data_IF_350240208859
#
_entry.id   IF_350240208859
#
_cell.length_a   1.000
_cell.length_b   1.000
_cell.length_c   1.000
_cell.angle_alpha   90.00
_cell.angle_beta   90.00
_cell.angle_gamma   90.00
#
_symmetry.space_group_name_H-M   'P 1'
#
loop_
_entity.id
_entity.type
_entity.pdbx_description
1 polymer ?
#
# COMPACT_ATOMS: atom_id res chain seq x y z
N UNK A 1 10.58 -7.97 -1.84
CA UNK A 1 10.50 -6.66 -2.57
C UNK A 1 9.80 -5.46 -1.74
N UNK A 2 9.83 -4.18 -2.19
CA UNK A 2 9.62 -3.28 -1.18
C UNK A 2 8.21 -2.28 -1.85
N UNK A 3 7.17 -2.11 -1.66
CA UNK A 3 6.55 -1.03 -2.81
C UNK A 3 5.56 -0.50 -2.06
N UNK A 4 5.30 1.22 -2.57
CA UNK A 4 4.95 1.95 -1.61
C UNK A 4 3.84 2.40 -2.68
N UNK A 5 4.63 2.99 -4.07
CA UNK A 5 3.76 3.61 -5.09
C UNK A 5 4.65 3.73 -6.24
N UNK A 6 4.28 4.30 -7.40
CA UNK A 6 4.64 4.85 -8.53
C UNK A 6 4.99 5.91 -9.08
N UNK A 7 5.86 6.51 -9.49
CA UNK A 7 6.22 7.58 -10.06
C UNK A 7 6.18 7.53 -11.61
N UNK A 8 5.63 8.53 -11.92
CA UNK A 8 5.55 9.17 -13.14
C UNK A 8 7.12 10.05 -13.81
N UNK A 9 8.26 10.02 -14.66
CA UNK A 9 9.08 10.66 -14.70
C UNK A 9 9.21 11.26 -16.16
N UNK A 10 9.04 12.90 -16.22
CA UNK A 10 9.29 12.82 -17.28
C UNK A 10 11.20 14.28 -17.48
N UNK A 11 11.68 14.27 -18.61
CA UNK A 11 12.70 14.71 -18.98
C UNK A 11 11.98 16.39 -18.57
N UNK A 12 13.03 17.30 -17.81
CA UNK A 12 12.76 18.66 -17.88
C UNK A 12 14.08 19.28 -17.75
N UNK A 13 14.61 20.17 -18.88
CA UNK A 13 15.62 20.97 -18.98
C UNK A 13 16.01 21.98 -18.40
N UNK A 14 14.83 22.39 -17.15
CA UNK A 14 14.94 23.68 -16.45
C UNK A 14 14.84 22.67 -15.36
N UNK A 15 14.83 21.25 -14.85
CA UNK A 15 14.86 21.10 -13.52
C UNK A 15 16.40 20.28 -13.34
N UNK A 16 17.36 20.94 -13.22
CA UNK A 16 18.63 20.47 -13.28
C UNK A 16 19.22 20.40 -11.93
N UNK A 17 18.78 20.67 -10.49
CA UNK A 17 18.81 21.14 -9.43
C UNK A 17 18.30 19.62 -9.00
N UNK A 18 17.45 18.62 -10.32
CA UNK A 18 16.81 17.28 -9.93
C UNK A 18 17.19 16.46 -10.55
N UNK A 19 18.25 16.59 -11.29
CA UNK A 19 18.58 15.56 -12.06
C UNK A 19 18.00 16.00 -13.70
N UNK A 20 17.35 17.10 -14.03
CA UNK A 20 16.64 17.11 -15.27
C UNK A 20 15.47 16.32 -15.02
N UNK A 21 15.22 15.33 -14.26
CA UNK A 21 13.61 14.82 -13.83
C UNK A 21 12.73 15.07 -13.02
N UNK A 22 11.72 15.40 -13.72
CA UNK A 22 10.75 15.78 -12.78
C UNK A 22 9.67 15.20 -12.63
N UNK A 23 9.36 14.74 -11.63
CA UNK A 23 8.40 13.67 -10.71
C UNK A 23 7.13 13.60 -10.47
N UNK A 24 6.30 13.17 -10.78
CA UNK A 24 4.15 12.86 -10.33
C UNK A 24 4.23 12.05 -10.28
N UNK A 25 2.81 11.92 -9.41
CA UNK A 25 1.90 10.76 -9.55
C UNK A 25 1.45 10.23 -10.53
N UNK A 26 0.90 9.31 -11.17
CA UNK A 26 -0.10 9.24 -12.36
C UNK A 26 -1.18 10.23 -11.97
N UNK A 27 -2.23 10.64 -13.16
CA UNK A 27 -3.04 11.57 -13.35
C UNK A 27 -4.23 10.46 -12.50
N UNK A 28 -4.67 10.81 -11.57
CA UNK A 28 -6.37 10.49 -10.89
C UNK A 28 -5.67 9.60 -10.27
N UNK A 29 -4.53 9.24 -9.51
CA UNK A 29 -4.33 8.30 -8.40
C UNK A 29 -5.07 9.14 -7.26
N UNK A 30 -5.98 8.04 -6.11
CA UNK A 30 -6.03 8.60 -5.15
C UNK A 30 -4.20 9.05 -3.85
N UNK A 31 -4.21 10.28 -3.23
CA UNK A 31 -2.63 10.27 -2.32
C UNK A 31 -3.39 10.43 -0.71
N UNK A 32 -2.08 10.27 -0.18
CA UNK A 32 -2.25 10.25 1.08
C UNK A 32 -2.59 11.22 1.58
N UNK A 33 -3.02 11.70 2.75
CA UNK A 33 -3.27 12.76 3.04
C UNK A 33 -1.76 13.81 3.55
N UNK A 34 -0.62 13.43 3.54
CA UNK A 34 0.40 14.27 3.33
C UNK A 34 0.58 14.38 1.98
N UNK A 35 0.09 13.75 1.04
CA UNK A 35 0.91 13.94 -0.33
C UNK A 35 2.09 13.17 -0.98
N UNK A 36 2.52 12.10 0.36
CA UNK A 36 3.68 11.77 0.08
C UNK A 36 3.29 10.08 -0.68
N UNK A 37 2.47 9.41 -0.82
CA UNK A 37 1.84 8.78 -1.97
C UNK A 37 0.83 8.19 -2.30
N UNK A 38 0.69 8.04 -3.31
CA UNK A 38 -0.47 7.57 -4.16
C UNK A 38 -0.22 6.05 -4.53
N UNK A 39 -1.92 6.16 -4.53
CA UNK A 39 -2.49 4.31 -4.49
C UNK A 39 -2.64 3.87 -6.00
N UNK A 40 -1.26 3.22 -5.78
CA UNK A 40 -1.02 2.63 -7.28
C UNK A 40 -1.02 1.19 -7.35
N UNK A 41 -2.12 0.56 -7.21
CA UNK A 41 -2.09 -1.63 -6.99
C UNK A 41 -1.81 -1.91 -8.14
N UNK A 42 -1.79 -1.64 -10.07
CA UNK A 42 -1.29 -1.37 -10.90
C UNK A 42 0.15 -1.55 -11.01
N UNK A 43 1.02 -0.48 -10.27
CA UNK A 43 2.44 -0.71 -10.41
C UNK A 43 2.78 -1.51 -9.48
N UNK A 44 2.42 -1.72 -7.97
CA UNK A 44 2.39 -2.76 -7.66
C UNK A 44 2.56 -4.25 -8.28
N UNK A 45 1.87 -4.16 -9.17
CA UNK A 45 1.32 -5.66 -9.97
C UNK A 45 2.43 -5.55 -10.86
N UNK A 46 2.77 -4.63 -11.30
CA UNK A 46 3.86 -4.27 -12.36
C UNK A 46 5.19 -4.77 -12.07
N UNK A 47 4.99 -4.36 -10.40
CA UNK A 47 6.65 -4.49 -9.72
C UNK A 47 6.92 -6.10 -9.18
N UNK A 48 5.96 -7.09 -9.44
CA UNK A 48 5.82 -7.91 -8.47
C UNK A 48 5.95 -8.87 -10.61
N UNK A 49 5.45 -8.53 -11.27
CA UNK A 49 5.77 -9.05 -12.73
C UNK A 49 7.04 -8.40 -12.81
N UNK A 50 7.59 -8.09 -12.63
CA UNK A 50 9.34 -7.54 -12.68
C UNK A 50 9.70 -8.41 -11.97
N UNK A 51 9.26 -8.12 -10.46
CA UNK A 51 10.36 -9.33 -9.74
C UNK A 51 10.37 -10.80 -10.25
N UNK A 52 9.26 -11.24 -11.09
CA UNK A 52 8.95 -12.40 -11.19
C UNK A 52 9.65 -12.80 -12.52
N UNK A 53 10.51 -12.06 -13.06
CA UNK A 53 11.73 -12.23 -14.52
C UNK A 53 12.68 -12.99 -14.19
N UNK A 54 12.64 -12.51 -12.48
CA UNK A 54 14.04 -12.96 -11.79
C UNK A 54 14.49 -14.72 -11.62
N UNK A 55 12.84 -15.17 -11.97
CA UNK A 55 12.77 -16.77 -11.35
C UNK A 55 13.23 -17.07 -10.19
N UNK A 56 13.04 -15.98 -9.16
CA UNK A 56 12.94 -16.72 -7.89
C UNK A 56 11.59 -16.13 -6.83
N UNK A 57 11.07 -16.79 -5.70
CA UNK A 57 9.84 -16.94 -4.79
C UNK A 57 10.19 -15.44 -4.50
N UNK A 58 9.18 -14.42 -4.57
CA UNK A 58 8.92 -13.36 -4.10
C UNK A 58 8.40 -13.29 -2.89
N UNK A 59 8.63 -12.50 -1.77
CA UNK A 59 8.15 -11.82 -0.64
C UNK A 59 8.11 -10.40 -0.79
N UNK A 60 7.05 -9.86 -0.34
CA UNK A 60 6.40 -8.27 -0.49
C UNK A 60 6.87 -8.34 1.01
N UNK A 61 8.26 -7.63 0.96
CA UNK A 61 8.67 -7.29 2.53
C UNK A 61 7.83 -6.10 2.94
N UNK A 62 7.87 -5.18 2.08
CA UNK A 62 7.04 -3.53 2.82
C UNK A 62 6.16 -3.51 1.95
N UNK A 63 4.84 -3.08 2.35
CA UNK A 63 3.97 -2.70 1.59
C UNK A 63 2.76 -1.52 2.58
N UNK A 64 2.75 -0.54 2.19
CA UNK A 64 1.60 0.60 3.20
C UNK A 64 1.94 2.01 2.65
N UNK A 65 1.03 2.65 3.93
CA UNK A 65 0.39 4.15 3.22
C UNK A 65 0.27 4.70 4.50
N UNK A 66 1.17 5.91 4.34
CA UNK A 66 1.35 6.84 5.46
C UNK A 66 -0.18 7.36 5.20
N UNK A 67 -0.93 7.52 6.42
CA UNK A 67 -2.22 7.89 6.46
C UNK A 67 -2.46 8.12 8.20
N UNK A 68 -2.21 8.83 8.78
CA UNK A 68 -2.77 9.12 10.14
C UNK A 68 -4.39 8.82 10.61
N UNK A 69 -5.20 9.26 9.60
CA UNK A 69 -6.44 9.55 9.97
C UNK A 69 -7.26 7.54 9.33
N UNK A 70 -6.54 6.72 8.86
CA UNK A 70 -7.14 5.77 8.64
C UNK A 70 -7.92 5.66 7.22
N UNK A 71 -8.24 6.65 6.33
CA UNK A 71 -9.20 6.73 5.38
C UNK A 71 -8.69 6.33 3.85
N UNK A 72 -7.23 6.22 3.86
CA UNK A 72 -6.35 5.69 2.87
C UNK A 72 -6.09 4.17 3.11
N UNK A 73 -5.75 4.03 4.12
CA UNK A 73 -5.69 2.83 4.39
C UNK A 73 -6.01 1.42 4.06
N UNK A 74 -6.99 1.40 4.49
CA UNK A 74 -7.99 0.04 4.11
C UNK A 74 -7.96 -0.04 2.79
N UNK A 75 -8.55 1.09 1.88
CA UNK A 75 -8.34 0.96 0.34
C UNK A 75 -7.21 0.34 -0.01
N UNK A 76 -5.92 1.23 0.02
CA UNK A 76 -4.95 0.76 0.06
C UNK A 76 -4.47 -0.93 -0.19
N UNK A 77 -4.90 -1.27 1.47
CA UNK A 77 -4.91 -2.20 1.71
C UNK A 77 -5.29 -3.27 0.95
N UNK A 78 -6.41 -3.05 0.44
CA UNK A 78 -7.49 -4.48 -0.04
C UNK A 78 -6.96 -4.02 -1.53
N UNK A 79 -6.75 -2.66 -2.12
CA UNK A 79 -6.60 -2.93 -3.89
C UNK A 79 -5.43 -3.53 -3.85
N UNK A 80 -4.18 -3.67 -3.08
CA UNK A 80 -2.46 -3.95 -3.06
C UNK A 80 -2.77 -5.72 -2.72
N UNK A 81 -3.58 -6.07 -2.01
CA UNK A 81 -3.75 -7.75 -1.83
C UNK A 81 -4.64 -8.45 -3.29
N UNK A 82 -5.79 -7.28 -3.74
CA UNK A 82 -6.38 -8.00 -4.56
C UNK A 82 -5.36 -8.02 -5.84
N UNK A 83 -4.24 -7.12 -6.02
CA UNK A 83 -3.68 -6.76 -7.25
C UNK A 83 -2.57 -7.97 -7.16
N UNK A 84 -1.85 -8.37 -5.59
CA UNK A 84 -1.42 -9.64 -5.64
C UNK A 84 -2.09 -10.34 -5.67
N UNK A 85 -3.50 -11.40 -5.18
CA UNK A 85 -4.22 -12.17 -5.51
C UNK A 85 -3.97 -12.36 -6.96
N UNK A 86 -4.05 -11.50 -8.15
CA UNK A 86 -4.03 -11.73 -9.21
C UNK A 86 -2.67 -12.68 -9.74
N UNK A 87 -1.52 -11.92 -9.15
CA UNK A 87 0.04 -12.23 -9.23
C UNK A 87 -0.13 -13.91 -8.76
N UNK A 88 -0.80 -14.25 -7.38
CA UNK A 88 -0.84 -15.50 -7.42
C UNK A 88 -1.60 -16.61 -8.27
N UNK A 89 -2.95 -16.03 -8.76
CA UNK A 89 -3.68 -16.57 -9.81
C UNK A 89 -2.73 -16.91 -11.55
N UNK A 90 -1.75 -16.35 -11.33
CA UNK A 90 -0.93 -16.27 -12.65
C UNK A 90 0.58 -17.44 -12.48
N UNK A 91 0.14 -18.13 -11.03
CA UNK A 91 0.69 -19.41 -10.78
C UNK A 91 2.84 -18.31 -10.61
N UNK A 92 2.70 -16.91 -10.31
CA UNK A 92 3.88 -16.79 -9.64
C UNK A 92 4.24 -17.19 -8.35
N UNK A 93 5.32 -17.38 -7.61
CA UNK A 93 6.07 -17.60 -6.84
C UNK A 93 5.93 -16.61 -5.53
N UNK A 94 5.00 -16.01 -5.50
CA UNK A 94 4.63 -15.49 -4.33
C UNK A 94 4.48 -16.17 -2.90
N UNK A 95 5.32 -15.96 -1.85
CA UNK A 95 5.73 -16.48 -0.47
C UNK A 95 5.15 -15.76 0.54
N UNK A 96 4.76 -14.23 0.44
CA UNK A 96 4.08 -13.88 1.45
C UNK A 96 3.97 -12.49 1.48
N UNK A 97 3.35 -11.27 2.29
CA UNK A 97 3.02 -10.36 2.29
C UNK A 97 3.15 -9.58 3.49
N UNK A 98 4.02 -8.58 3.72
CA UNK A 98 4.60 -7.98 5.37
C UNK A 98 3.92 -6.74 4.68
N UNK A 99 2.86 -6.37 5.78
CA UNK A 99 2.31 -4.99 6.08
C UNK A 99 3.05 -4.22 6.59
N UNK A 100 3.92 -2.80 5.56
CA UNK A 100 4.43 -1.59 6.50
C UNK A 100 3.47 -1.00 6.75
N UNK A 101 3.12 -0.35 8.16
CA UNK A 101 3.81 -1.48 9.44
C UNK A 101 3.16 -1.90 10.40
N UNK A 102 3.18 -2.68 11.30
CA UNK A 102 2.57 -2.86 12.06
C UNK A 102 2.03 -1.87 13.59
N UNK A 103 3.12 -0.81 14.07
CA UNK A 103 2.78 0.42 14.50
C UNK A 103 3.55 1.38 13.86
N UNK A 104 2.97 2.50 14.14
CA UNK A 104 3.70 3.58 13.93
C UNK A 104 5.13 3.83 14.48
N UNK A 105 5.99 4.52 13.63
CA UNK A 105 7.45 4.64 13.74
C UNK A 105 7.98 5.75 13.42
N UNK A 106 9.40 5.94 13.69
CA UNK A 106 10.38 7.24 13.27
C UNK A 106 10.55 7.18 12.30
N UNK A 107 10.04 7.69 11.06
CA UNK A 107 10.20 7.64 9.65
C UNK A 107 11.52 8.18 8.96
N UNK A 108 12.57 7.53 9.34
CA UNK A 108 13.93 8.52 8.60
C UNK A 108 14.22 9.96 8.58
N UNK A 109 14.45 10.57 7.81
CA UNK A 109 14.55 11.54 7.73
C UNK A 109 12.92 12.58 8.35
N UNK A 110 11.91 12.62 7.98
CA UNK A 110 10.86 12.70 8.62
C UNK A 110 10.25 12.38 10.06
N UNK A 111 11.09 11.97 10.71
CA UNK A 111 10.98 11.89 11.59
C UNK A 111 9.75 10.98 11.91
N UNK A 112 8.94 11.82 13.62
CA UNK A 112 7.09 11.25 13.66
C UNK A 112 6.18 12.33 13.00
N UNK A 113 6.68 12.53 11.63
CA UNK A 113 5.36 13.21 10.80
C UNK A 113 4.46 12.29 10.26
N UNK A 114 5.20 11.03 9.55
CA UNK A 114 4.58 9.98 8.70
C UNK A 114 3.97 8.58 9.57
N UNK A 115 2.71 8.37 9.29
CA UNK A 115 1.86 7.03 10.27
C UNK A 115 0.97 6.06 9.33
N UNK A 116 2.70 5.13 9.43
CA UNK A 116 2.50 4.00 8.59
C UNK A 116 1.98 2.89 9.34
N UNK A 117 1.67 2.68 10.38
CA UNK A 117 1.03 1.90 11.64
C UNK A 117 -0.46 1.62 10.97
N UNK A 118 -1.05 0.41 11.41
CA UNK A 118 -1.47 -0.45 11.48
C UNK A 118 -2.69 -0.04 12.86
N UNK A 119 -1.67 -0.23 14.11
CA UNK A 119 -1.55 0.58 15.69
C UNK A 119 -1.19 2.17 14.92
N UNK A 120 -1.99 3.08 15.69
CA UNK A 120 -1.31 4.48 16.28
C UNK A 120 -0.44 4.17 17.10
N UNK A 121 0.52 5.27 17.38
CA UNK A 121 1.34 5.23 18.59
C UNK A 121 1.24 6.63 19.42
N UNK A 122 0.63 6.83 20.31
CA UNK A 122 1.06 8.18 21.18
C UNK A 122 2.67 7.86 21.82
N UNK A 123 3.41 8.98 21.30
CA UNK A 123 4.56 8.89 21.29
C UNK A 123 5.30 9.45 22.92
N UNK A 124 4.38 10.41 23.52
CA UNK A 124 4.66 10.46 24.72
C UNK A 124 4.24 9.63 25.76
N UNK A 125 3.25 8.21 25.92
CA UNK A 125 2.45 7.60 26.85
C UNK A 125 3.25 5.99 25.97
N UNK A 126 3.48 6.01 24.73
CA UNK A 126 3.76 4.91 24.07
C UNK A 126 2.17 4.00 23.74
N UNK A 127 1.61 4.79 24.43
CA UNK A 127 -0.10 3.45 23.75
C UNK A 127 -0.37 3.59 22.57
N UNK A 128 -0.93 2.12 22.32
CA UNK A 128 -1.30 2.02 20.71
C UNK A 128 -2.43 2.33 20.31
N UNK A 129 -2.65 2.91 19.53
CA UNK A 129 -4.00 3.85 18.92
C UNK A 129 -4.74 2.26 18.12
N UNK A 130 -5.78 1.78 18.80
CA UNK A 130 -6.48 0.79 17.73
C UNK A 130 -6.81 1.64 16.27
N UNK A 131 -6.63 1.61 14.83
CA UNK A 131 -7.28 1.78 13.51
C UNK A 131 -7.92 0.89 12.51
N UNK A 132 -9.18 1.46 12.17
CA UNK A 132 -9.75 0.05 10.96
C UNK A 132 -9.19 -1.02 10.59
N UNK A 133 -8.29 -0.43 9.79
CA UNK A 133 -6.80 -1.18 9.00
C UNK A 133 -6.38 -2.43 9.40
N UNK A 134 -6.59 -2.23 10.96
CA UNK A 134 -5.66 -3.26 12.24
C UNK A 134 -6.65 -4.71 12.22
N UNK A 135 -8.11 -4.50 12.38
CA UNK A 135 -9.26 -5.37 12.16
C UNK A 135 -9.25 -5.98 10.54
N UNK A 136 -8.94 -5.70 9.60
CA UNK A 136 -9.31 -5.28 8.69
C UNK A 136 -8.17 -6.52 8.09
N UNK A 137 -6.90 -6.05 8.24
CA UNK A 137 -5.33 -6.72 8.48
C UNK A 137 -5.59 -8.07 9.38
N UNK A 138 -6.48 -7.83 10.31
CA UNK A 138 -6.47 -9.22 10.97
C UNK A 138 -7.12 -10.34 10.68
N UNK A 139 -8.81 -9.68 10.05
CA UNK A 139 -9.52 -10.69 9.43
C UNK A 139 -8.52 -11.31 8.08
N UNK A 140 -8.12 -10.51 7.11
CA UNK A 140 -7.20 -11.10 5.79
C UNK A 140 -6.42 -12.37 6.01
N UNK A 141 -5.61 -11.85 7.61
CA UNK A 141 -4.78 -13.13 7.94
C UNK A 141 -5.57 -14.39 8.79
N UNK A 142 -6.55 -14.17 8.95
CA UNK A 142 -6.87 -15.20 9.89
C UNK A 142 -8.27 -16.14 8.69
N UNK A 143 -8.74 -15.40 8.10
CA UNK A 143 -9.35 -15.76 6.19
C UNK A 143 -8.37 -16.39 5.00
N UNK A 144 -7.13 -16.08 5.03
CA UNK A 144 -6.34 -15.85 3.96
C UNK A 144 -6.71 -15.80 3.10
N UNK A 145 -7.61 -14.40 2.96
CA UNK A 145 -8.32 -13.73 1.57
C UNK A 145 -9.11 -13.03 1.89
N UNK A 146 -9.66 -11.89 1.29
CA UNK A 146 -10.56 -11.21 1.50
C UNK A 146 -11.94 -11.99 1.09
N UNK A 147 -12.96 -10.90 1.56
CA UNK A 147 -14.04 -11.50 1.35
C UNK A 147 -15.53 -10.21 0.91
N UNK A 148 -16.09 -10.13 0.32
CA UNK A 148 -17.06 -9.32 0.44
C UNK A 148 -17.28 -8.30 1.60
N UNK A 149 -17.86 -8.58 2.66
CA UNK A 149 -18.23 -8.56 3.96
C UNK A 149 -17.06 -7.33 4.53
N UNK A 150 -15.95 -7.85 4.20
CA UNK A 150 -14.57 -7.16 4.38
C UNK A 150 -14.64 -6.23 3.76
N UNK A 151 -14.68 -5.78 3.05
CA UNK A 151 -14.47 -4.82 1.34
C UNK A 151 -15.68 -4.07 1.73
N UNK A 152 -16.76 -4.16 2.02
CA UNK A 152 -18.16 -3.43 2.11
C UNK A 152 -17.87 -3.19 3.48
N UNK A 153 -17.59 -3.47 4.88
CA UNK A 153 -17.26 -2.66 6.02
C UNK A 153 -16.11 -1.62 5.74
N UNK A 154 -14.66 -2.26 5.31
CA UNK A 154 -13.45 -0.99 5.69
C UNK A 154 -13.72 -0.34 4.28
N UNK A 155 -13.93 -0.95 3.46
CA UNK A 155 -13.55 -0.07 2.03
C UNK A 155 -14.46 -0.04 0.57
N UNK A 156 -15.75 0.39 1.56
CA UNK A 156 -16.69 0.38 0.41
C UNK A 156 -16.78 0.69 -1.25
N UNK A 157 -15.77 1.83 -1.19
CA UNK A 157 -15.61 2.68 -2.18
C UNK A 157 -14.99 1.55 -3.25
N UNK A 158 -14.72 0.14 -2.91
CA UNK A 158 -14.20 -0.29 -3.82
C UNK A 158 -14.35 -1.41 -4.23
N UNK A 159 -15.94 -1.51 -3.27
CA UNK A 159 -15.95 -3.14 -3.57
C UNK A 159 -16.48 -3.37 -4.70
N UNK A 160 -16.83 -2.45 -5.73
CA UNK A 160 -17.40 -3.26 -7.04
C UNK A 160 -16.43 -3.35 -8.23
N UNK A 161 -15.18 -2.58 -7.92
CA UNK A 161 -14.00 -3.05 -8.14
C UNK A 161 -13.38 -4.23 -8.25
N UNK A 162 -13.52 -4.80 -6.65
CA UNK A 162 -12.48 -5.94 -6.33
C UNK A 162 -14.07 -7.11 -6.38
N UNK A 163 -15.46 -6.80 -6.05
CA UNK A 163 -16.03 -8.36 -6.33
C UNK A 163 -17.46 -7.12 -7.41
N UNK A 164 -17.13 -7.90 -8.44
CA UNK A 164 -18.30 -6.58 -9.86
C UNK A 164 -19.60 -7.85 -9.57
N UNK A 165 -20.70 -7.08 -9.31
CA UNK A 165 -22.06 -8.02 -9.92
C UNK A 165 -21.83 -8.71 -10.91
N UNK A 166 -21.85 -9.72 -11.42
CA UNK A 166 -22.21 -10.68 -12.40
C UNK A 166 -23.22 -10.55 -13.14
#
# INVERSE_FOLDING_TARGET
MNYYTRDMVKFDLGASNILFGHRQFPKGAEVSPSGFIANVPEGFYESLKWAHAYNLPILVTENGVEDHLDTLRPKYLVEHIHALWRAVNFNWRIKGYFHWSLVDNFEWERGWTQRFGLWGLDTSTQERIRRPSVDLYAEICRENGLSSEMVHEYAPEVLAKVFPQV
#
